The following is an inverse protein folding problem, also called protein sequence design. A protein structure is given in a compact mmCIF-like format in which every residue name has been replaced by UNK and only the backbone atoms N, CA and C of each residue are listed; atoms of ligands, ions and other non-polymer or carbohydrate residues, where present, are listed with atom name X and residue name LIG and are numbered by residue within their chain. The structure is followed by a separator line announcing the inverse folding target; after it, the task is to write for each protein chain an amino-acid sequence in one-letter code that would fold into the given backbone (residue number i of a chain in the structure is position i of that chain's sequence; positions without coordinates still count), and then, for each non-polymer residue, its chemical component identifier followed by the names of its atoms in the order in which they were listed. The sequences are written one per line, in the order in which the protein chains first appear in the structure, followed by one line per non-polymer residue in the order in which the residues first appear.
data_IF_737080248069
#
_entry.id   IF_737080248069
#
_cell.length_a   1.000
_cell.length_b   1.000
_cell.length_c   1.000
_cell.angle_alpha   90.00
_cell.angle_beta   90.00
_cell.angle_gamma   90.00
#
_symmetry.space_group_name_H-M   'P 1'
#
loop_
_entity.id
_entity.type
_entity.pdbx_description
1 polymer ?
#
# COMPACT_ATOMS: atom_id res chain seq x y z
N UNK A 1 3.89 18.14 -1.00
CA UNK A 1 3.87 20.14 -1.45
C UNK A 1 5.08 20.50 -0.55
N UNK A 2 5.62 20.73 -1.66
CA UNK A 2 6.78 21.66 -1.03
C UNK A 2 6.43 22.92 -0.46
N UNK A 3 7.36 23.18 0.64
CA UNK A 3 7.58 24.26 1.67
C UNK A 3 7.68 25.48 1.03
N UNK A 4 7.46 27.32 1.25
CA UNK A 4 7.98 27.81 0.83
C UNK A 4 9.39 28.07 1.54
N UNK A 5 10.22 28.67 0.45
CA UNK A 5 11.66 29.02 0.29
C UNK A 5 12.04 29.71 2.35
N UNK A 6 11.46 30.13 2.83
CA UNK A 6 11.83 30.39 4.47
C UNK A 6 11.30 29.77 5.53
N UNK A 7 10.10 28.92 4.96
CA UNK A 7 9.35 27.45 6.22
C UNK A 7 10.48 26.18 5.99
N UNK A 8 10.89 25.63 6.83
CA UNK A 8 11.41 24.17 6.98
C UNK A 8 10.71 23.10 7.53
N UNK A 9 10.48 21.89 7.39
CA UNK A 9 10.16 20.59 8.73
C UNK A 9 11.09 20.64 8.92
N UNK A 10 10.85 20.62 10.99
CA UNK A 10 11.91 20.86 11.99
C UNK A 10 10.73 20.46 13.00
N UNK A 11 11.52 19.13 13.15
CA UNK A 11 12.88 18.02 12.95
C UNK A 11 12.07 17.30 11.84
N UNK A 12 13.23 17.25 10.78
CA UNK A 12 13.42 15.99 9.86
C UNK A 12 12.81 14.74 10.65
N UNK A 13 11.54 14.08 10.28
CA UNK A 13 11.18 12.94 10.93
C UNK A 13 10.20 11.87 10.22
N UNK A 14 11.10 10.97 10.89
CA UNK A 14 11.24 9.56 10.32
C UNK A 14 9.59 8.48 11.14
N UNK A 15 8.74 8.07 10.77
CA UNK A 15 8.24 7.10 11.54
C UNK A 15 7.52 6.14 11.24
N UNK A 16 6.57 5.18 12.06
CA UNK A 16 5.99 4.60 11.46
C UNK A 16 4.55 4.72 11.62
N UNK A 17 3.21 4.26 11.07
CA UNK A 17 2.11 4.31 11.26
C UNK A 17 1.53 3.00 11.17
N UNK A 18 0.35 2.61 11.11
CA UNK A 18 -0.34 1.71 11.30
C UNK A 18 0.38 0.27 10.29
N UNK A 19 0.05 1.27 9.07
CA UNK A 19 0.36 -0.05 7.75
C UNK A 19 1.24 0.25 7.48
N UNK A 20 2.45 1.89 7.51
CA UNK A 20 3.20 2.05 7.22
C UNK A 20 4.68 2.76 7.43
N UNK A 21 5.70 3.15 6.57
CA UNK A 21 6.68 3.96 7.22
C UNK A 21 6.25 5.46 6.29
N UNK A 22 6.93 6.32 7.02
CA UNK A 22 7.05 7.75 6.56
C UNK A 22 8.33 8.16 6.82
N UNK A 23 8.65 9.11 5.73
CA UNK A 23 9.64 10.21 5.76
C UNK A 23 9.47 11.70 5.57
N UNK A 24 10.16 12.14 6.25
CA UNK A 24 9.94 14.05 5.91
C UNK A 24 10.93 14.55 6.05
N UNK A 25 11.63 15.45 4.71
CA UNK A 25 12.83 15.95 5.01
C UNK A 25 12.45 17.41 4.96
N UNK A 26 13.59 18.54 5.53
CA UNK A 26 13.45 19.42 5.80
C UNK A 26 12.65 20.73 4.79
N UNK A 27 12.96 20.22 3.60
CA UNK A 27 11.80 21.57 2.85
C UNK A 27 10.27 21.09 2.77
N UNK A 28 9.95 19.76 3.40
CA UNK A 28 8.47 19.21 2.92
C UNK A 28 8.21 18.34 2.24
N UNK A 29 9.54 17.68 1.42
CA UNK A 29 9.08 16.47 0.72
C UNK A 29 8.81 15.07 1.93
N UNK A 30 7.68 14.14 1.37
CA UNK A 30 7.78 13.46 2.16
C UNK A 30 7.71 12.27 0.86
N UNK A 31 7.80 11.26 1.82
CA UNK A 31 7.58 9.83 1.52
C UNK A 31 6.74 8.99 2.54
N UNK A 32 5.65 8.24 1.54
CA UNK A 32 5.18 6.65 2.49
C UNK A 32 5.44 5.59 1.91
N UNK A 33 5.51 4.61 2.61
CA UNK A 33 5.64 3.58 1.92
C UNK A 33 4.75 2.36 2.50
N UNK A 34 3.76 1.83 1.78
CA UNK A 34 2.60 0.77 2.55
C UNK A 34 3.76 -0.59 2.69
N UNK A 35 3.87 -1.15 3.93
CA UNK A 35 4.69 -2.15 4.36
C UNK A 35 3.40 -3.01 5.09
N UNK A 36 2.49 -2.79 5.12
CA UNK A 36 1.85 -4.03 5.51
C UNK A 36 0.04 -3.73 4.86
N UNK A 37 -0.57 -4.81 4.88
CA UNK A 37 -1.33 -4.66 3.69
C UNK A 37 -3.42 -4.16 4.65
N UNK A 38 -3.84 -3.33 4.02
CA UNK A 38 -5.07 -3.14 5.13
C UNK A 38 -6.23 -4.31 5.33
N UNK A 39 -7.01 -3.93 6.47
CA UNK A 39 -7.75 -5.42 6.72
C UNK A 39 -8.84 -4.98 6.12
N UNK A 40 -9.24 -4.50 4.79
CA UNK A 40 -10.11 -3.56 4.66
C UNK A 40 -9.83 -2.12 3.67
N UNK A 41 -11.20 -2.12 2.76
CA UNK A 41 -11.16 -0.87 2.07
C UNK A 41 -10.93 0.28 2.67
N UNK A 42 -10.48 1.16 2.12
CA UNK A 42 -10.37 2.81 2.68
C UNK A 42 -10.07 3.08 3.90
N UNK A 43 -9.49 2.13 4.35
CA UNK A 43 -8.55 2.44 5.58
C UNK A 43 -7.64 3.80 5.56
N UNK A 44 -7.23 4.46 6.93
CA UNK A 44 -6.57 6.07 6.91
C UNK A 44 -5.37 5.27 7.78
N UNK A 45 -4.25 6.04 7.16
CA UNK A 45 -3.38 6.39 7.83
C UNK A 45 -2.70 7.81 8.42
N UNK A 46 -2.38 8.31 9.07
CA UNK A 46 -2.05 9.78 9.34
C UNK A 46 -0.51 9.68 9.75
N UNK A 47 0.37 11.35 9.60
CA UNK A 47 1.30 11.33 10.63
C UNK A 47 1.17 13.11 10.59
N UNK A 48 1.58 13.67 11.61
CA UNK A 48 1.80 15.12 11.70
C UNK A 48 3.70 15.20 11.67
N UNK A 49 4.04 16.39 11.17
CA UNK A 49 5.45 17.28 10.88
C UNK A 49 4.83 18.43 11.55
N UNK A 50 5.51 19.16 12.08
CA UNK A 50 5.84 20.55 12.38
C UNK A 50 6.70 21.59 10.89
N UNK A 51 6.42 22.03 10.93
CA UNK A 51 7.17 23.58 10.00
C UNK A 51 7.36 24.60 10.76
N UNK A 52 8.34 25.40 10.54
CA UNK A 52 9.14 26.54 11.21
C UNK A 52 9.71 27.72 10.38
N UNK A 53 8.98 28.79 11.25
CA UNK A 53 9.50 30.31 9.39
C UNK A 53 10.98 30.78 9.97
N UNK A 54 11.18 31.37 9.16
CA UNK A 54 12.74 32.04 10.06
C UNK A 54 12.48 33.21 11.00
N UNK A 55 11.48 33.86 11.29
CA UNK A 55 10.88 34.63 12.61
C UNK A 55 11.08 33.34 13.87
N UNK A 56 10.62 32.36 13.60
CA UNK A 56 10.41 31.05 14.94
C UNK A 56 9.14 31.00 14.80
N UNK A 57 8.29 31.18 14.34
CA UNK A 57 6.96 30.97 14.46
C UNK A 57 7.35 28.90 13.83
N UNK A 58 6.04 28.18 14.17
CA UNK A 58 5.74 27.22 14.07
C UNK A 58 4.34 26.68 13.85
N UNK A 59 4.22 25.58 12.86
CA UNK A 59 2.84 25.38 12.33
C UNK A 59 2.97 23.89 12.65
N UNK A 60 1.87 23.04 12.99
CA UNK A 60 1.72 21.60 12.98
C UNK A 60 0.69 21.06 11.63
N UNK A 61 0.97 20.35 10.88
CA UNK A 61 0.43 19.88 9.60
C UNK A 61 0.04 18.86 9.85
N UNK A 62 -0.56 18.13 8.94
CA UNK A 62 -1.79 16.48 9.45
C UNK A 62 -1.28 16.27 7.73
N UNK A 63 -0.87 15.03 7.41
CA UNK A 63 -1.35 14.16 6.15
C UNK A 63 -1.77 13.26 6.55
N UNK A 64 -2.98 13.06 5.41
CA UNK A 64 -3.86 11.55 5.47
C UNK A 64 -3.78 11.03 4.39
N UNK A 65 -3.44 9.82 4.19
CA UNK A 65 -3.39 8.40 3.44
C UNK A 65 -3.74 7.53 3.57
N UNK A 66 -5.17 7.61 2.58
CA UNK A 66 -6.07 6.71 2.28
C UNK A 66 -5.55 5.49 1.34
N UNK A 67 -5.51 4.16 2.05
CA UNK A 67 -5.23 2.84 1.72
C UNK A 67 -6.94 2.46 1.02
N UNK A 68 -6.58 2.04 -0.26
CA UNK A 68 -7.39 1.29 -1.18
C UNK A 68 -7.04 0.04 -1.49
N UNK A 69 -8.01 -0.97 -0.73
CA UNK A 69 -8.09 -2.08 -1.48
C UNK A 69 -8.36 -2.46 -2.63
N UNK A 70 -7.14 -3.71 -3.46
CA UNK A 70 -7.90 -4.15 -4.83
C UNK A 70 -8.58 -5.16 -4.85
N UNK A 71 -9.48 -5.20 -6.02
CA UNK A 71 -10.04 -6.79 -5.99
C UNK A 71 -9.51 -7.63 -7.15
N UNK A 72 -9.31 -8.67 -6.88
CA UNK A 72 -8.23 -10.37 -7.47
C UNK A 72 -8.65 -9.96 -8.90
N UNK A 73 -7.89 -10.17 -9.96
CA UNK A 73 -8.38 -10.43 -11.47
C UNK A 73 -8.08 -12.07 -11.86
N UNK A 74 -9.21 -12.73 -11.50
CA UNK A 74 -9.43 -14.03 -12.10
C UNK A 74 -8.87 -14.24 -13.78
N UNK A 75 -7.77 -15.11 -13.83
CA UNK A 75 -8.12 -15.15 -15.46
C UNK A 75 -8.73 -16.17 -15.68
N UNK A 76 -9.29 -17.24 -17.13
CA UNK A 76 -9.73 -17.94 -17.39
C UNK A 76 -9.01 -19.16 -17.57
N UNK A 77 -9.31 -20.26 -17.34
CA UNK A 77 -8.92 -21.32 -17.47
C UNK A 77 -9.17 -21.88 -18.81
N UNK A 78 -8.89 -22.15 -20.03
CA UNK A 78 -9.78 -22.74 -21.03
C UNK A 78 -8.34 -24.69 -21.07
N UNK A 79 -9.67 -25.05 -21.61
CA UNK A 79 -9.12 -26.75 -22.00
C UNK A 79 -9.94 -26.88 -22.80
N UNK A 80 -9.69 -27.90 -23.96
CA UNK A 80 -10.31 -28.36 -25.16
C UNK A 80 -9.62 -29.75 -25.22
N UNK A 81 -10.67 -30.81 -25.87
CA UNK A 81 -10.69 -32.28 -26.42
C UNK A 81 -11.05 -32.18 -27.72
N UNK A 82 -10.60 -32.84 -28.99
CA UNK A 82 -10.61 -33.32 -29.83
C UNK A 82 -11.59 -34.37 -29.52
N UNK A 83 -12.62 -34.95 -30.29
CA UNK A 83 -13.68 -36.33 -30.09
C UNK A 83 -12.75 -37.45 -31.10
N UNK A 84 -12.54 -38.01 -30.54
CA UNK A 84 -12.37 -39.61 -30.97
C UNK A 84 -10.62 -39.99 -31.12
N UNK A 85 -10.18 -39.41 -29.75
CA UNK A 85 -8.55 -39.89 -29.98
C UNK A 85 -8.63 -40.63 -28.41
N UNK A 86 -8.30 -42.09 -28.28
CA UNK A 86 -7.97 -42.49 -27.11
C UNK A 86 -6.66 -42.93 -27.14
N UNK A 87 -6.02 -43.18 -25.76
CA UNK A 87 -6.95 -42.34 -24.52
C UNK A 87 -6.84 -41.04 -24.10
N UNK A 88 -7.44 -39.85 -24.39
CA UNK A 88 -7.09 -38.60 -23.81
C UNK A 88 -8.01 -38.10 -22.69
N UNK A 89 -7.22 -38.31 -21.38
CA UNK A 89 -7.80 -38.03 -20.16
C UNK A 89 -7.65 -36.36 -20.15
N UNK A 90 -8.72 -35.40 -19.64
CA UNK A 90 -8.33 -34.20 -19.91
C UNK A 90 -8.53 -34.11 -17.91
N UNK A 91 -6.90 -33.91 -17.70
CA UNK A 91 -7.21 -33.41 -16.33
C UNK A 91 -7.24 -31.84 -16.49
N UNK A 92 -8.12 -31.10 -15.78
CA UNK A 92 -8.18 -29.55 -15.28
C UNK A 92 -8.47 -29.84 -13.78
N UNK A 93 -7.30 -28.86 -13.50
CA UNK A 93 -7.16 -28.05 -11.72
C UNK A 93 -7.76 -27.14 -11.92
N UNK A 94 -8.91 -26.71 -11.50
CA UNK A 94 -9.02 -25.31 -10.93
C UNK A 94 -8.21 -25.51 -9.40
N UNK A 95 -7.11 -24.52 -9.01
CA UNK A 95 -6.32 -24.47 -8.06
C UNK A 95 -8.05 -24.07 -7.35
N UNK A 96 -8.77 -25.11 -6.59
CA UNK A 96 -9.20 -25.09 -5.61
C UNK A 96 -8.57 -24.18 -4.12
N UNK A 97 -8.20 -22.97 -3.68
CA UNK A 97 -7.53 -22.35 -2.90
C UNK A 97 -6.62 -23.20 -2.20
N UNK A 98 -5.95 -23.42 -1.88
CA UNK A 98 -4.88 -24.41 -1.08
C UNK A 98 -5.89 -24.35 0.58
N UNK A 99 -6.46 -25.44 1.10
CA UNK A 99 -6.00 -26.08 2.27
C UNK A 99 -5.21 -27.35 2.51
N UNK A 100 -3.64 -27.29 2.22
CA UNK A 100 -3.24 -28.09 2.78
C UNK A 100 -3.37 -28.40 4.34
N UNK A 101 -4.17 -29.73 4.70
CA UNK A 101 -4.06 -30.13 6.09
C UNK A 101 -2.87 -30.25 6.33
N UNK A 102 -2.46 -29.57 7.58
CA UNK A 102 -1.88 -30.07 8.67
C UNK A 102 -2.68 -30.65 9.76
N UNK A 103 -1.69 -32.03 9.66
CA UNK A 103 -2.01 -33.05 10.08
C UNK A 103 -3.01 -33.53 11.65
#
# INVERSE_FOLDING_TARGET
VNLPSEVKAVPVTNGSTQYGTFSIDEDGHYTYTLTKPSNGDNVEDTFSYTTKDAQGNSTTNTVTITIIDDAPVAKPDTNSITEDSVPNPVSGNVLTGGVSSGD
#
